data_IF_761238570900
#
_entry.id   IF_761238570900
#
_cell.length_a   1.000
_cell.length_b   1.000
_cell.length_c   1.000
_cell.angle_alpha   90.00
_cell.angle_beta   90.00
_cell.angle_gamma   90.00
#
_symmetry.space_group_name_H-M   'P 1'
#
loop_
_entity.id
_entity.type
_entity.pdbx_description
1 polymer ?
#
# COMPACT_ATOMS: atom_id res chain seq x y z
N UNK A 1 9.62 3.89 -3.53
CA UNK A 1 10.86 3.20 -3.91
C UNK A 1 10.69 2.29 -5.50
N UNK A 2 9.67 1.89 -5.67
CA UNK A 2 9.46 1.68 -7.33
C UNK A 2 9.84 2.89 -8.44
N UNK A 3 9.28 4.05 -7.78
CA UNK A 3 9.33 5.72 -8.74
C UNK A 3 11.06 5.95 -8.22
N UNK A 4 11.46 5.98 -6.91
CA UNK A 4 12.97 6.54 -7.14
C UNK A 4 13.97 5.81 -7.45
N UNK A 5 13.52 4.39 -7.40
CA UNK A 5 14.48 3.47 -8.44
C UNK A 5 14.45 3.46 -10.04
N UNK A 6 12.95 3.84 -10.29
CA UNK A 6 12.98 3.95 -12.17
C UNK A 6 13.52 5.49 -12.36
N UNK A 7 13.45 6.37 -11.79
CA UNK A 7 14.46 7.45 -12.10
C UNK A 7 15.69 7.38 -11.83
N UNK A 8 16.74 6.73 -10.67
CA UNK A 8 17.71 7.06 -10.49
C UNK A 8 18.33 6.01 -10.73
N UNK A 9 17.89 4.74 -11.49
CA UNK A 9 18.64 3.63 -12.33
C UNK A 9 17.80 3.35 -13.46
N UNK A 10 17.19 4.36 -14.32
CA UNK A 10 16.92 3.76 -15.42
C UNK A 10 16.16 2.22 -15.54
N UNK A 11 15.23 1.91 -14.36
CA UNK A 11 14.87 0.73 -14.66
C UNK A 11 13.11 1.36 -15.20
N UNK A 12 12.98 0.68 -16.34
CA UNK A 12 11.52 0.83 -17.29
C UNK A 12 10.33 0.32 -16.18
N UNK A 13 9.49 -0.78 -16.59
CA UNK A 13 8.28 -1.25 -16.16
C UNK A 13 8.81 -2.47 -14.68
N UNK A 14 7.99 -3.04 -13.78
CA UNK A 14 8.67 -3.74 -12.95
C UNK A 14 10.01 -3.49 -11.91
N UNK A 15 10.01 -1.69 -11.57
CA UNK A 15 11.01 -1.51 -10.33
C UNK A 15 10.65 -2.98 -9.33
N UNK A 16 9.57 -3.01 -8.62
CA UNK A 16 9.76 -3.30 -7.53
C UNK A 16 10.50 -5.04 -7.62
N UNK A 17 9.98 -5.69 -8.82
CA UNK A 17 10.68 -7.07 -8.82
C UNK A 17 12.29 -6.88 -9.05
N UNK A 18 12.43 -5.77 -10.27
CA UNK A 18 14.39 -5.57 -10.12
C UNK A 18 14.51 -5.48 -8.85
N UNK A 19 13.94 -4.26 -8.10
CA UNK A 19 14.98 -4.54 -6.29
C UNK A 19 14.80 -5.38 -6.00
N UNK A 20 13.45 -6.25 -5.50
CA UNK A 20 13.77 -7.31 -5.18
C UNK A 20 14.98 -8.46 -5.10
N UNK A 21 15.87 -8.29 -6.51
CA UNK A 21 17.12 -8.86 -7.27
C UNK A 21 17.90 -8.04 -6.84
N UNK A 22 18.11 -6.83 -6.30
CA UNK A 22 19.12 -5.74 -5.81
C UNK A 22 19.03 -5.34 -4.79
N UNK A 23 19.04 -5.89 -3.60
CA UNK A 23 19.26 -5.60 -2.08
C UNK A 23 20.08 -4.59 -1.94
N UNK A 24 21.46 -4.34 -2.49
CA UNK A 24 22.20 -3.49 -2.95
C UNK A 24 21.89 -2.06 -3.28
N UNK A 25 20.90 -1.96 -4.04
CA UNK A 25 20.50 -0.29 -4.88
C UNK A 25 18.91 -0.62 -4.03
N UNK A 26 18.06 -1.30 -3.11
CA UNK A 26 17.44 -0.88 -2.22
C UNK A 26 18.11 -0.13 -1.07
N UNK A 27 19.21 -0.31 -0.74
CA UNK A 27 19.85 0.42 0.40
C UNK A 27 20.52 1.91 -0.26
N UNK A 28 20.50 1.89 -1.36
CA UNK A 28 20.88 3.32 -1.37
C UNK A 28 19.41 4.32 -2.10
N UNK A 29 18.40 3.82 -1.80
CA UNK A 29 17.40 4.79 -1.99
C UNK A 29 17.25 5.08 -0.69
N UNK A 30 16.30 6.75 -0.31
CA UNK A 30 16.08 7.18 0.40
C UNK A 30 15.10 8.41 0.85
N UNK A 31 14.61 8.15 -0.49
CA UNK A 31 13.36 9.19 -1.25
C UNK A 31 12.22 8.62 0.51
N UNK A 32 11.95 7.27 0.60
CA UNK A 32 10.97 6.38 1.51
C UNK A 32 11.28 6.34 2.59
N UNK A 33 12.49 6.47 3.40
CA UNK A 33 12.60 6.76 4.77
C UNK A 33 12.28 8.55 5.12
N UNK A 34 12.75 9.24 3.81
CA UNK A 34 12.28 10.66 4.18
C UNK A 34 10.82 10.63 4.29
N UNK A 35 10.07 10.13 3.37
CA UNK A 35 8.92 10.25 3.57
C UNK A 35 8.29 9.15 4.82
N UNK A 36 8.39 8.46 4.79
CA UNK A 36 8.09 7.91 6.21
C UNK A 36 8.39 8.89 7.78
N UNK A 37 9.77 9.58 7.78
CA UNK A 37 9.75 10.75 9.05
C UNK A 37 8.61 11.37 8.86
N UNK A 38 8.29 12.12 7.36
CA UNK A 38 7.72 13.38 7.50
C UNK A 38 5.85 12.80 8.14
N UNK A 39 5.90 11.76 7.86
CA UNK A 39 4.41 11.25 8.88
C UNK A 39 4.13 11.47 9.83
N UNK A 40 5.00 11.67 10.94
CA UNK A 40 4.88 12.08 12.33
C UNK A 40 4.96 13.46 12.23
N UNK A 41 4.82 14.25 11.24
CA UNK A 41 4.61 15.66 11.44
C UNK A 41 2.94 15.78 11.10
N UNK A 42 2.61 14.82 10.41
CA UNK A 42 0.96 15.26 10.16
C UNK A 42 0.11 14.79 10.88
N UNK A 43 -1.01 15.71 10.84
CA UNK A 43 -2.08 15.32 11.89
C UNK A 43 -2.80 13.74 10.81
N UNK A 44 -2.36 12.98 11.13
CA UNK A 44 -2.38 11.45 10.57
C UNK A 44 -2.62 10.51 11.83
N UNK A 45 -3.62 9.78 11.75
CA UNK A 45 -4.14 8.48 12.51
C UNK A 45 -3.39 6.96 12.01
N UNK A 46 -2.88 6.87 12.45
CA UNK A 46 -2.37 5.36 12.04
C UNK A 46 -2.89 4.11 13.01
N UNK A 47 -3.23 3.27 11.78
CA UNK A 47 -4.01 2.35 12.58
C UNK A 47 -3.30 0.60 11.97
N UNK A 48 -3.28 0.06 13.25
CA UNK A 48 -2.99 -1.49 13.85
C UNK A 48 -3.79 -2.40 13.35
N UNK A 49 -2.74 -3.68 12.90
CA UNK A 49 -3.85 -4.53 12.44
C UNK A 49 -3.23 -5.82 13.49
N UNK A 50 -4.22 -6.62 13.87
CA UNK A 50 -4.01 -7.61 15.44
C UNK A 50 -4.28 -9.22 13.62
N UNK A 51 -3.68 -10.30 14.86
CA UNK A 51 -3.95 -11.92 14.29
C UNK A 51 -5.45 -11.62 13.47
N UNK A 52 -6.64 -11.10 14.15
CA UNK A 52 -7.86 -11.17 13.52
C UNK A 52 -7.93 -10.49 12.87
N UNK A 53 -7.29 -9.36 12.53
CA UNK A 53 -7.31 -8.41 10.89
C UNK A 53 -6.45 -8.86 10.04
N UNK A 54 -5.96 -9.81 10.70
CA UNK A 54 -5.19 -10.59 9.18
C UNK A 54 -5.82 -11.58 8.75
N UNK A 55 -6.61 -12.39 10.02
CA UNK A 55 -8.10 -13.48 9.14
C UNK A 55 -8.57 -12.98 8.60
N UNK A 56 -9.01 -11.67 8.60
CA UNK A 56 -9.97 -10.75 8.08
C UNK A 56 -9.67 -10.38 6.68
N UNK A 57 -8.35 -9.87 6.81
CA UNK A 57 -7.98 -10.02 5.07
C UNK A 57 -7.94 -11.12 4.35
N UNK A 58 -7.62 -12.12 5.64
CA UNK A 58 -7.40 -13.46 4.01
C UNK A 58 -9.14 -13.89 3.64
N UNK A 59 -9.63 -13.78 4.22
CA UNK A 59 -11.40 -13.78 3.85
C UNK A 59 -11.61 -12.94 2.17
N UNK A 60 -10.89 -11.74 3.30
CA UNK A 60 -11.35 -10.77 1.91
C UNK A 60 -10.67 -10.60 0.70
N UNK A 61 -9.39 -11.40 0.73
CA UNK A 61 -8.06 -11.53 -0.49
C UNK A 61 -8.66 -12.91 -1.20
N UNK A 62 -9.89 -13.88 -0.85
CA UNK A 62 -10.42 -14.59 -1.72
C UNK A 62 -11.15 -14.10 -1.63
N UNK A 63 -12.04 -13.66 -1.11
CA UNK A 63 -13.72 -12.53 -1.89
C UNK A 63 -13.53 -11.44 -3.04
N UNK A 64 -12.53 -10.58 -3.12
CA UNK A 64 -12.31 -9.77 -3.96
C UNK A 64 -11.16 -9.38 -4.31
N UNK A 65 -10.07 -11.03 -4.67
CA UNK A 65 -8.93 -11.15 -5.34
C UNK A 65 -7.95 -10.80 -5.16
N UNK A 66 -7.55 -9.85 -3.63
CA UNK A 66 -6.74 -8.70 -3.41
C UNK A 66 -5.55 -9.62 -2.56
N UNK A 67 -4.48 -8.76 -3.36
CA UNK A 67 -2.77 -9.14 -2.77
C UNK A 67 -3.28 -9.25 -0.95
N UNK A 68 -2.25 -9.81 -0.33
CA UNK A 68 -2.46 -9.75 1.36
C UNK A 68 -2.32 -8.28 1.99
N UNK A 69 -1.52 -7.50 1.14
CA UNK A 69 -1.62 -5.75 1.85
C UNK A 69 -3.00 -5.42 1.52
N UNK A 70 -3.44 -5.19 0.14
CA UNK A 70 -4.44 -4.72 0.03
C UNK A 70 -5.44 -5.36 0.91
N UNK A 71 -5.64 -6.89 0.87
CA UNK A 71 -6.55 -7.33 2.03
C UNK A 71 -6.68 -6.69 3.22
N UNK A 72 -5.88 -6.52 3.75
CA UNK A 72 -5.45 -5.83 4.90
C UNK A 72 -5.88 -4.48 5.25
N UNK A 73 -5.65 -3.36 4.31
CA UNK A 73 -6.17 -2.31 3.93
C UNK A 73 -7.35 -2.24 4.26
N UNK A 74 -8.57 -3.19 3.22
CA UNK A 74 -9.73 -3.49 2.95
C UNK A 74 -10.24 -3.92 4.12
N UNK A 75 -10.12 -4.76 5.38
CA UNK A 75 -10.04 -5.03 6.34
C UNK A 75 -10.61 -3.97 7.84
N UNK A 76 -9.21 -3.35 7.80
CA UNK A 76 -9.06 -2.48 8.48
C UNK A 76 -9.87 -0.74 8.02
N UNK A 77 -9.99 -0.94 6.51
CA UNK A 77 -11.43 0.21 6.39
C UNK A 77 -12.70 -0.47 6.65
N UNK A 78 -12.84 -1.67 6.80
CA UNK A 78 -14.56 -2.02 7.24
C UNK A 78 -14.47 -2.17 8.80
N UNK A 79 -13.55 -2.58 9.54
CA UNK A 79 -13.44 -2.75 10.96
C UNK A 79 -13.69 -1.24 11.72
N UNK A 80 -12.77 0.02 10.75
CA UNK A 80 -13.13 1.32 11.42
C UNK A 80 -14.41 1.93 10.45
N UNK A 81 -15.19 1.82 9.67
CA UNK A 81 -16.46 2.17 8.93
C UNK A 81 -15.87 3.18 8.39
N UNK A 82 -14.74 3.47 7.84
CA UNK A 82 -14.02 4.19 6.72
C UNK A 82 -14.69 3.90 5.11
N UNK A 83 -15.56 4.32 4.66
CA UNK A 83 -16.01 3.90 3.24
C UNK A 83 -15.32 5.16 2.20
N UNK A 84 -13.87 6.10 2.33
CA UNK A 84 -13.86 6.36 1.56
C UNK A 84 -12.08 5.71 1.51
N UNK A 85 -11.85 5.70 0.40
CA UNK A 85 -10.01 5.56 0.90
C UNK A 85 -9.30 6.23 -0.72
N UNK A 86 -8.74 7.11 -0.63
CA UNK A 86 -7.38 7.19 -1.68
C UNK A 86 -6.23 6.38 -1.97
N UNK A 87 -6.20 6.16 -3.12
CA UNK A 87 -5.62 5.33 -3.63
C UNK A 87 -5.46 5.36 -5.05
N UNK A 88 -3.99 5.31 -5.89
CA UNK A 88 -3.61 5.17 -7.62
C UNK A 88 -4.31 3.46 -7.62
N UNK A 89 -4.45 2.72 -6.43
CA UNK A 89 -4.46 1.36 -6.85
C UNK A 89 -6.18 0.75 -7.64
N UNK A 90 -6.13 0.08 -8.57
CA UNK A 90 -7.94 -0.26 -9.23
C UNK A 90 -8.07 -1.00 -8.43
N UNK A 91 -7.43 -1.92 -7.89
CA UNK A 91 -8.00 -3.31 -7.04
C UNK A 91 -8.89 -2.79 -6.14
N UNK A 92 -8.73 -1.91 -5.31
CA UNK A 92 -10.24 -1.75 -4.70
C UNK A 92 -11.85 -1.40 -5.27
N UNK A 93 -11.62 -0.84 -6.52
CA UNK A 93 -12.89 -0.40 -7.30
C UNK A 93 -14.01 -1.89 -7.13
N UNK A 94 -13.70 -3.03 -6.54
CA UNK A 94 -14.63 -4.06 -7.00
C UNK A 94 -15.18 -3.75 -5.33
N UNK A 95 -14.60 -3.05 -4.38
CA UNK A 95 -15.14 -3.05 -3.11
C UNK A 95 -16.40 -2.54 -2.93
N UNK A 96 -17.53 -2.69 -2.78
CA UNK A 96 -18.64 -2.03 -2.70
C UNK A 96 -19.10 -1.16 -1.73
N UNK A 97 -18.27 -1.34 -0.40
CA UNK A 97 -18.37 -0.72 0.66
C UNK A 97 -17.39 0.80 1.15
N UNK A 98 -16.79 0.60 -0.32
CA UNK A 98 -15.37 1.87 -0.84
C UNK A 98 -15.79 2.74 -1.95
N UNK A 99 -15.54 4.07 -1.35
CA UNK A 99 -15.16 5.00 -2.73
C UNK A 99 -13.64 5.26 -2.99
N UNK A 100 -13.53 4.86 -3.94
CA UNK A 100 -12.03 5.08 -4.60
C UNK A 100 -11.70 6.58 -4.68
N UNK A 101 -10.82 7.18 -4.39
CA UNK A 101 -10.59 8.65 -4.80
C UNK A 101 -8.74 8.26 -5.36
N UNK A 102 -8.87 8.84 -6.30
CA UNK A 102 -7.48 8.75 -7.33
C UNK A 102 -7.08 9.97 -7.33
N UNK A 103 -5.95 10.35 -6.33
CA UNK A 103 -5.28 11.54 -6.76
C UNK A 103 -4.17 11.56 -8.03
N UNK A 104 -3.95 12.45 -8.87
CA UNK A 104 -2.65 12.48 -9.80
C UNK A 104 -1.83 12.57 -9.49
#
# INVERSE_FOLDING_TARGET
MAVEAQERFKVDSGAAAWLQRHPERVRELSAFREAARQLDGLPLRMLSTDSRGILEAAELSSQYGLLTNDAVIAALTRRHGLTHLVTTDDDFEGIPELTVWKPR
#
